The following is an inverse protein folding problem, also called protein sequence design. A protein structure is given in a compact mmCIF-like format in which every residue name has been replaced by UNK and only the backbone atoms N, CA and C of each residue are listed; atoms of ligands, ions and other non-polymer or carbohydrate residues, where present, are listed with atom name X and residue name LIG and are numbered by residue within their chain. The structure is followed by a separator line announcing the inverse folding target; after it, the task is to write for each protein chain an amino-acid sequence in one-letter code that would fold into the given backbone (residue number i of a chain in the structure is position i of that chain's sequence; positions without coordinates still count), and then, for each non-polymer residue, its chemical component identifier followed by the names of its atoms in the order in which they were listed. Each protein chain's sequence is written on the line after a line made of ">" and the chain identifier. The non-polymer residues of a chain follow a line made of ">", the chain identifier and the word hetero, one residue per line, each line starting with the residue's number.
data_IF_805996334133
#
_entry.id   IF_805996334133
#
_cell.length_a   1.000
_cell.length_b   1.000
_cell.length_c   1.000
_cell.angle_alpha   90.00
_cell.angle_beta   90.00
_cell.angle_gamma   90.00
#
_symmetry.space_group_name_H-M   'P 1'
#
loop_
_entity.id
_entity.type
_entity.pdbx_description
1 polymer ?
#
# COMPACT_ATOMS: atom_id res chain seq x y z
N UNK A 1 16.24 29.85 13.13
CA UNK A 1 17.61 29.31 12.62
C UNK A 1 17.17 27.84 12.50
N UNK A 2 17.16 27.46 11.40
CA UNK A 2 16.48 26.28 11.41
C UNK A 2 18.04 25.54 11.04
N UNK A 3 18.72 24.60 11.75
CA UNK A 3 19.63 23.34 11.84
C UNK A 3 19.62 22.89 10.94
N UNK A 4 20.33 23.08 9.48
CA UNK A 4 20.62 22.48 8.31
C UNK A 4 20.80 21.05 8.19
N UNK A 5 21.22 20.31 9.39
CA UNK A 5 22.13 19.50 10.01
C UNK A 5 21.67 17.82 9.43
N UNK A 6 19.77 18.10 8.34
CA UNK A 6 19.43 16.58 8.73
C UNK A 6 19.80 15.99 7.79
N UNK A 7 20.51 14.47 8.18
CA UNK A 7 21.24 13.41 7.90
C UNK A 7 19.73 12.78 6.80
N UNK A 8 20.44 12.86 5.38
CA UNK A 8 19.50 11.76 4.27
C UNK A 8 19.92 10.31 4.92
N UNK A 9 18.49 9.84 4.96
CA UNK A 9 18.47 8.25 4.97
C UNK A 9 17.51 8.18 3.79
N UNK A 10 17.95 6.90 3.02
CA UNK A 10 17.69 6.27 2.00
C UNK A 10 17.07 4.34 2.76
N UNK A 11 15.53 4.64 2.50
CA UNK A 11 14.84 3.40 2.75
C UNK A 11 15.20 2.55 1.85
N UNK A 12 15.57 1.34 1.84
CA UNK A 12 15.55 0.22 0.92
C UNK A 12 14.32 -1.13 1.80
N UNK A 13 13.42 -0.95 0.93
CA UNK A 13 12.45 -1.90 0.83
C UNK A 13 12.36 -3.45 0.96
N UNK A 14 12.57 -4.17 1.56
CA UNK A 14 12.70 -5.47 1.23
C UNK A 14 10.71 -6.24 1.49
N UNK A 15 10.46 -6.41 0.32
CA UNK A 15 9.30 -6.96 -0.84
C UNK A 15 8.76 -8.24 0.07
N UNK A 16 9.74 -8.98 0.37
CA UNK A 16 8.96 -10.15 0.76
C UNK A 16 8.55 -10.24 2.19
N UNK A 17 9.45 -9.42 3.18
CA UNK A 17 9.17 -9.42 4.64
C UNK A 17 8.18 -8.02 4.87
N UNK A 18 7.91 -7.41 4.50
CA UNK A 18 7.05 -5.80 4.50
C UNK A 18 7.89 -4.90 5.22
N UNK A 19 9.35 -5.21 5.50
CA UNK A 19 10.39 -4.39 6.60
C UNK A 19 10.93 -3.08 5.66
N UNK A 20 11.06 -2.25 6.31
CA UNK A 20 11.94 -1.24 5.90
C UNK A 20 13.32 -1.32 6.56
N UNK A 21 14.51 -1.49 5.70
CA UNK A 21 15.80 -0.80 6.03
C UNK A 21 16.22 0.21 5.81
N UNK A 22 16.85 1.11 6.89
CA UNK A 22 16.71 1.87 6.85
C UNK A 22 18.73 2.51 6.80
N UNK A 23 19.37 3.29 5.83
CA UNK A 23 20.70 3.25 5.69
C UNK A 23 20.80 4.83 5.92
N UNK A 24 21.81 5.24 6.49
CA UNK A 24 22.59 6.39 6.06
C UNK A 24 23.18 6.46 5.20
N UNK A 25 22.47 7.73 4.07
CA UNK A 25 23.41 8.07 2.69
C UNK A 25 24.54 9.04 3.56
N UNK A 26 25.70 8.29 3.45
CA UNK A 26 27.31 9.30 3.59
C UNK A 26 27.09 10.44 3.54
N UNK A 27 27.16 11.55 4.44
CA UNK A 27 27.40 12.91 4.46
C UNK A 27 28.24 13.65 4.83
N UNK A 28 28.96 14.60 4.50
CA UNK A 28 30.04 15.33 4.56
C UNK A 28 29.95 17.29 5.01
N UNK A 29 30.07 17.83 6.06
CA UNK A 29 30.40 19.07 6.26
C UNK A 29 31.37 19.53 6.57
N UNK A 30 31.89 20.42 6.05
CA UNK A 30 33.36 21.14 7.11
C UNK A 30 32.84 21.81 8.63
N UNK A 31 33.93 21.57 9.09
CA UNK A 31 33.94 22.45 10.88
C UNK A 31 34.86 23.24 10.39
N UNK A 32 35.03 24.43 11.21
CA UNK A 32 35.79 25.46 11.39
C UNK A 32 36.77 24.79 12.52
N UNK A 33 37.85 24.27 11.52
CA UNK A 33 39.19 23.63 12.65
C UNK A 33 39.70 25.50 13.41
N UNK A 34 40.30 25.62 14.81
CA UNK A 34 40.39 26.20 15.82
C UNK A 34 41.78 27.24 15.01
N UNK A 35 42.52 27.07 14.21
CA UNK A 35 43.84 27.61 13.73
C UNK A 35 43.93 27.75 12.35
N UNK A 36 42.98 27.87 12.18
CA UNK A 36 42.68 27.89 10.28
C UNK A 36 42.64 26.53 9.15
N UNK A 37 42.53 25.30 10.41
CA UNK A 37 42.84 24.35 9.63
C UNK A 37 41.11 23.82 9.25
N UNK A 38 40.75 23.11 7.81
CA UNK A 38 39.78 22.95 7.67
C UNK A 38 39.25 21.36 7.80
N UNK A 39 38.94 21.18 8.77
CA UNK A 39 38.60 19.97 9.35
C UNK A 39 36.91 19.34 8.78
N UNK A 40 36.94 18.13 7.98
CA UNK A 40 35.65 17.35 7.37
C UNK A 40 35.03 16.62 8.41
N UNK A 41 33.62 16.38 8.52
CA UNK A 41 33.09 15.74 9.13
C UNK A 41 32.59 14.64 8.26
N UNK A 42 32.89 12.92 8.39
CA UNK A 42 32.32 12.53 7.90
C UNK A 42 31.47 11.57 8.47
N UNK A 43 30.21 11.23 7.93
CA UNK A 43 29.16 10.54 8.86
C UNK A 43 28.73 9.25 8.02
N UNK A 44 29.00 8.03 8.46
CA UNK A 44 28.51 6.98 7.65
C UNK A 44 27.79 6.58 8.46
N UNK A 45 27.26 4.95 7.57
CA UNK A 45 26.52 4.45 8.18
C UNK A 45 27.35 3.17 9.16
N UNK A 46 26.70 2.47 10.21
CA UNK A 46 27.24 1.73 10.98
C UNK A 46 27.91 0.22 10.28
N UNK A 47 26.90 -0.09 9.66
CA UNK A 47 27.08 -1.37 8.70
C UNK A 47 28.32 -1.37 7.60
N UNK A 48 29.08 0.45 7.55
CA UNK A 48 29.46 0.77 5.85
C UNK A 48 31.21 1.33 7.06
N UNK A 49 31.22 0.53 8.04
CA UNK A 49 32.64 1.07 8.65
C UNK A 49 33.78 1.04 7.77
N UNK A 50 33.94 -0.73 7.49
CA UNK A 50 35.14 -1.26 6.91
C UNK A 50 35.37 0.15 5.40
N UNK A 51 34.32 1.08 4.96
CA UNK A 51 34.44 1.51 3.35
C UNK A 51 35.16 3.03 4.21
N UNK A 52 35.07 3.27 5.47
CA UNK A 52 36.00 4.76 5.60
C UNK A 52 37.07 5.03 4.90
N UNK A 53 37.78 3.74 5.05
CA UNK A 53 39.17 4.21 4.05
C UNK A 53 38.96 4.77 2.82
N UNK A 54 38.36 3.96 2.09
CA UNK A 54 37.79 4.59 0.64
C UNK A 54 37.39 5.89 0.53
N UNK A 55 36.17 6.19 1.61
CA UNK A 55 36.09 7.50 1.58
C UNK A 55 36.68 8.28 1.60
N UNK A 56 37.85 8.27 2.65
CA UNK A 56 38.64 9.68 3.22
C UNK A 56 39.33 9.38 1.83
N UNK A 57 40.09 8.40 1.79
CA UNK A 57 41.03 8.66 0.18
C UNK A 57 39.89 8.96 -1.18
N UNK A 58 38.98 8.59 -1.03
CA UNK A 58 38.65 9.29 -2.49
C UNK A 58 38.44 10.78 -2.21
N UNK A 59 37.72 11.65 -1.02
CA UNK A 59 38.09 12.80 -0.65
C UNK A 59 39.47 13.35 -1.01
N UNK A 60 40.36 12.66 -0.42
CA UNK A 60 41.99 13.38 -0.43
C UNK A 60 42.39 13.79 -2.03
N UNK A 61 42.05 12.23 -3.04
CA UNK A 61 41.87 13.14 -4.15
C UNK A 61 41.48 13.73 -4.64
N UNK A 62 40.14 14.19 -4.35
CA UNK A 62 39.35 15.22 -4.88
C UNK A 62 40.00 16.49 -4.45
N UNK A 63 40.69 16.54 -3.01
CA UNK A 63 41.26 18.04 -2.85
C UNK A 63 42.58 18.24 -3.02
N UNK A 64 42.97 17.02 -4.09
CA UNK A 64 44.47 16.81 -4.93
C UNK A 64 45.73 16.43 -3.88
N UNK A 65 44.99 15.46 -2.42
CA UNK A 65 45.98 15.52 -1.42
C UNK A 65 46.91 14.49 -1.71
N UNK A 66 47.72 14.31 -1.24
CA UNK A 66 48.20 12.38 -0.95
C UNK A 66 47.72 11.45 0.03
N UNK A 67 47.10 10.16 -0.67
CA UNK A 67 46.54 9.28 0.48
C UNK A 67 47.05 8.76 1.75
N UNK A 68 46.48 8.64 2.30
CA UNK A 68 46.76 8.72 3.90
C UNK A 68 47.60 7.45 4.19
N UNK A 69 48.93 7.06 4.82
CA UNK A 69 49.62 6.15 5.14
C UNK A 69 48.59 5.26 5.94
N UNK A 70 49.12 3.92 6.53
CA UNK A 70 48.25 2.88 7.22
C UNK A 70 48.23 3.64 8.67
N UNK A 71 49.30 4.13 9.07
CA UNK A 71 49.63 4.57 9.83
C UNK A 71 48.82 5.57 10.46
N UNK A 72 48.55 6.61 9.69
CA UNK A 72 47.50 7.69 9.58
C UNK A 72 45.69 7.33 9.34
N UNK A 73 45.96 6.62 8.64
CA UNK A 73 44.20 6.07 8.48
C UNK A 73 44.01 4.98 10.08
N UNK A 74 45.17 4.04 10.86
CA UNK A 74 44.84 3.80 11.88
C UNK A 74 44.51 4.81 13.23
N UNK A 75 44.78 6.17 12.93
CA UNK A 75 44.69 7.49 13.88
C UNK A 75 42.94 7.74 14.14
N UNK A 76 42.47 7.94 12.18
CA UNK A 76 41.36 7.83 11.58
C UNK A 76 40.14 6.66 12.12
N UNK A 77 40.54 5.82 12.25
CA UNK A 77 39.52 4.93 12.71
C UNK A 77 39.52 4.77 14.23
N UNK A 78 40.38 5.07 14.42
CA UNK A 78 40.16 5.10 15.95
C UNK A 78 39.24 6.25 16.71
N UNK A 79 39.53 7.24 15.98
CA UNK A 79 38.38 8.28 16.12
C UNK A 79 37.15 8.30 16.04
N UNK A 80 36.25 7.20 15.39
CA UNK A 80 35.16 7.02 14.71
C UNK A 80 34.12 7.20 16.29
N UNK A 81 33.56 7.95 16.07
CA UNK A 81 32.19 7.83 16.85
C UNK A 81 31.51 7.70 16.63
N UNK A 82 30.48 6.63 17.06
CA UNK A 82 29.63 5.42 17.01
C UNK A 82 28.36 6.05 17.37
N UNK A 83 27.10 6.74 17.24
CA UNK A 83 25.82 7.88 18.07
C UNK A 83 24.98 6.80 17.10
N UNK A 84 24.02 6.68 18.20
CA UNK A 84 22.50 6.17 18.01
C UNK A 84 21.29 7.24 17.57
N UNK A 85 20.76 7.34 16.58
CA UNK A 85 19.64 8.15 16.35
C UNK A 85 18.10 7.52 16.80
N UNK A 86 17.70 7.49 17.22
CA UNK A 86 16.52 7.01 18.46
C UNK A 86 15.13 7.22 18.01
N UNK A 87 15.07 8.41 16.75
CA UNK A 87 14.29 8.64 16.22
C UNK A 87 14.35 9.68 15.18
N UNK A 88 15.16 8.82 13.98
CA UNK A 88 15.15 9.54 12.44
C UNK A 88 13.54 9.89 11.84
N UNK A 89 13.83 11.35 11.58
CA UNK A 89 12.59 11.73 10.66
C UNK A 89 12.74 11.06 9.38
N UNK A 90 12.46 11.03 8.54
CA UNK A 90 11.97 9.70 7.23
C UNK A 90 10.99 10.58 6.34
N UNK A 91 11.45 11.13 5.15
CA UNK A 91 10.48 11.58 3.78
C UNK A 91 10.38 10.39 2.86
N UNK A 92 9.44 10.14 3.17
CA UNK A 92 8.99 8.81 1.78
C UNK A 92 8.36 9.71 0.98
N UNK A 93 8.32 9.12 -0.33
CA UNK A 93 7.34 9.77 -1.23
C UNK A 93 6.60 8.39 -1.60
N UNK A 94 5.40 8.23 -1.30
CA UNK A 94 4.81 6.90 -1.72
C UNK A 94 4.05 7.06 -3.20
N UNK A 95 4.41 5.96 -4.37
CA UNK A 95 4.13 6.42 -6.06
C UNK A 95 2.90 5.46 -5.46
N UNK A 96 1.32 6.09 -5.69
CA UNK A 96 0.26 5.00 -5.78
C UNK A 96 -0.21 5.33 -6.76
N UNK A 97 -0.86 4.30 -7.81
CA UNK A 97 -1.13 4.35 -8.76
C UNK A 97 -2.38 4.28 -8.96
N UNK A 98 -3.57 5.57 -9.23
CA UNK A 98 -4.45 6.22 -9.17
C UNK A 98 -5.44 5.54 -10.79
N UNK A 99 -4.88 4.78 -11.35
CA UNK A 99 -5.78 4.53 -12.78
C UNK A 99 -5.84 2.75 -12.45
N UNK A 100 -4.85 2.17 -12.55
CA UNK A 100 -4.51 0.82 -12.42
C UNK A 100 -5.22 0.05 -11.19
N UNK A 101 -5.28 1.04 -10.35
CA UNK A 101 -6.51 -0.06 -8.82
C UNK A 101 -7.76 0.41 -9.73
N UNK A 102 -7.94 1.08 -10.10
CA UNK A 102 -9.86 0.87 -10.30
C UNK A 102 -9.97 -0.21 -11.35
N UNK A 103 -9.21 -0.66 -12.41
CA UNK A 103 -9.07 -1.91 -13.35
C UNK A 103 -8.97 -2.86 -12.41
N UNK A 104 -7.86 -3.41 -11.32
CA UNK A 104 -7.93 -4.41 -10.30
C UNK A 104 -9.71 -4.32 -9.69
N UNK A 105 -9.74 -3.29 -9.15
CA UNK A 105 -11.23 -3.63 -8.51
C UNK A 105 -12.24 -4.25 -9.65
N UNK A 106 -12.57 -3.49 -10.83
CA UNK A 106 -13.41 -3.97 -11.76
C UNK A 106 -13.22 -5.12 -12.36
N UNK A 107 -12.02 -6.23 -12.43
CA UNK A 107 -11.80 -7.33 -12.63
C UNK A 107 -12.19 -8.24 -11.32
N UNK A 108 -11.75 -7.76 -9.82
CA UNK A 108 -12.54 -8.38 -8.85
C UNK A 108 -14.27 -8.43 -9.01
N UNK A 109 -14.85 -7.50 -9.39
CA UNK A 109 -16.53 -7.59 -9.38
C UNK A 109 -16.45 -7.85 -10.78
N UNK A 110 -15.62 -8.27 -12.06
CA UNK A 110 -16.21 -8.72 -12.96
C UNK A 110 -15.84 -10.76 -12.97
N UNK A 111 -14.69 -11.10 -12.12
CA UNK A 111 -14.61 -12.70 -11.66
C UNK A 111 -15.54 -13.00 -11.27
N UNK A 112 -16.11 -12.27 -9.50
CA UNK A 112 -16.84 -12.49 -8.99
C UNK A 112 -18.45 -12.79 -9.63
N UNK A 113 -18.63 -11.88 -10.37
CA UNK A 113 -20.11 -11.65 -11.74
C UNK A 113 -20.01 -13.23 -12.19
N UNK A 114 -19.14 -13.68 -13.03
CA UNK A 114 -18.92 -14.73 -13.73
C UNK A 114 -18.68 -15.92 -12.74
N UNK A 115 -18.57 -16.07 -11.50
CA UNK A 115 -18.71 -17.29 -10.67
C UNK A 115 -19.86 -17.43 -10.25
N UNK A 116 -21.15 -16.41 -10.06
CA UNK A 116 -22.20 -16.10 -9.69
C UNK A 116 -22.95 -16.80 -11.07
N UNK A 117 -22.82 -16.11 -12.34
CA UNK A 117 -23.84 -16.07 -13.71
C UNK A 117 -23.46 -17.08 -14.81
N UNK A 118 -22.40 -17.52 -14.48
CA UNK A 118 -22.00 -18.47 -15.32
C UNK A 118 -21.44 -17.96 -16.74
N UNK A 119 -21.50 -18.75 -17.41
CA UNK A 119 -20.71 -18.71 -18.72
C UNK A 119 -21.62 -17.78 -19.67
N UNK A 120 -23.10 -17.68 -19.04
CA UNK A 120 -24.02 -17.03 -20.05
C UNK A 120 -23.86 -15.39 -19.80
N UNK A 121 -23.22 -14.64 -18.58
CA UNK A 121 -22.50 -13.46 -18.61
C UNK A 121 -21.27 -12.86 -19.54
N UNK A 122 -20.74 -14.12 -20.12
CA UNK A 122 -19.42 -13.31 -20.87
C UNK A 122 -20.32 -13.08 -21.93
N UNK A 123 -21.35 -13.45 -22.20
CA UNK A 123 -21.99 -12.65 -24.03
C UNK A 123 -22.61 -11.39 -23.27
N UNK A 124 -23.21 -11.05 -22.30
CA UNK A 124 -23.37 -9.79 -21.91
C UNK A 124 -22.83 -8.30 -22.58
N UNK A 125 -23.87 -7.55 -22.85
CA UNK A 125 -23.15 -6.28 -22.79
C UNK A 125 -22.51 -5.39 -22.07
N UNK A 126 -22.97 -5.45 -20.76
CA UNK A 126 -22.02 -5.07 -18.98
C UNK A 126 -20.82 -5.52 -18.91
N UNK A 127 -21.05 -6.81 -19.30
CA UNK A 127 -19.47 -8.04 -19.50
C UNK A 127 -18.33 -7.59 -20.15
N UNK A 128 -19.04 -7.09 -21.49
CA UNK A 128 -18.14 -6.55 -22.42
C UNK A 128 -17.37 -5.59 -21.90
N UNK A 129 -18.35 -4.64 -21.72
CA UNK A 129 -17.93 -3.13 -21.56
C UNK A 129 -16.85 -2.62 -20.32
N UNK A 130 -17.18 -4.24 -19.02
CA UNK A 130 -16.55 -4.13 -17.96
C UNK A 130 -15.38 -5.03 -18.21
N UNK A 131 -14.74 -6.31 -19.47
CA UNK A 131 -13.74 -6.17 -19.78
C UNK A 131 -13.01 -5.14 -20.40
N UNK A 132 -13.87 -4.30 -21.53
CA UNK A 132 -13.15 -3.35 -22.43
C UNK A 132 -12.48 -2.14 -21.26
N UNK A 133 -12.82 -1.87 -20.53
CA UNK A 133 -12.51 -1.24 -18.97
C UNK A 133 -11.56 -1.67 -18.35
N UNK A 134 -11.62 -3.28 -17.81
CA UNK A 134 -10.54 -4.01 -17.73
C UNK A 134 -9.16 -4.22 -18.23
N UNK A 135 -9.24 -3.96 -19.80
CA UNK A 135 -7.76 -3.81 -20.53
C UNK A 135 -7.77 -2.42 -20.64
N UNK A 136 -8.05 -1.88 -21.24
CA UNK A 136 -7.79 -0.49 -21.94
C UNK A 136 -8.27 0.58 -21.31
N UNK A 137 -9.18 0.51 -19.79
CA UNK A 137 -8.88 1.75 -18.89
C UNK A 137 -9.83 2.69 -19.42
N UNK A 138 -10.97 2.19 -20.23
CA UNK A 138 -11.91 3.61 -21.01
C UNK A 138 -13.34 3.54 -19.72
N UNK A 139 -12.87 4.63 -18.85
CA UNK A 139 -13.90 5.23 -17.67
C UNK A 139 -15.03 5.25 -18.30
N UNK A 140 -15.79 5.47 -19.28
CA UNK A 140 -17.15 6.03 -20.28
C UNK A 140 -17.86 4.38 -19.64
N UNK A 141 -17.61 3.26 -20.08
CA UNK A 141 -17.73 1.93 -20.05
C UNK A 141 -18.20 1.67 -18.50
N UNK A 142 -17.91 2.33 -17.54
CA UNK A 142 -18.07 1.37 -16.35
C UNK A 142 -19.65 2.29 -15.83
N UNK A 143 -20.42 1.26 -15.59
CA UNK A 143 -21.83 1.39 -14.30
C UNK A 143 -21.45 1.53 -13.11
N UNK A 144 -20.99 2.53 -12.67
CA UNK A 144 -21.13 2.45 -10.95
C UNK A 144 -19.71 3.41 -10.65
N UNK A 145 -19.83 2.70 -9.11
CA UNK A 145 -18.55 3.79 -8.81
C UNK A 145 -17.35 2.69 -8.44
N UNK A 146 -16.09 3.43 -7.94
CA UNK A 146 -14.80 2.66 -7.50
C UNK A 146 -14.08 4.13 -6.90
N UNK A 147 -13.87 3.87 -5.71
CA UNK A 147 -13.98 4.70 -4.64
C UNK A 147 -12.64 4.76 -3.53
N UNK A 148 -12.15 5.69 -2.57
CA UNK A 148 -11.64 5.41 -1.66
C UNK A 148 -12.45 5.35 0.06
N UNK A 149 -13.44 5.63 -0.40
CA UNK A 149 -14.28 6.18 0.93
C UNK A 149 -15.77 4.54 1.14
N UNK A 150 -15.87 4.92 2.86
CA UNK A 150 -16.70 4.56 2.98
C UNK A 150 -18.19 5.44 2.93
N UNK A 151 -18.04 6.31 2.36
CA UNK A 151 -19.56 7.22 1.48
C UNK A 151 -20.41 6.29 0.85
N UNK A 152 -19.79 5.21 0.50
CA UNK A 152 -20.55 3.83 -0.42
C UNK A 152 -21.51 3.30 0.79
N UNK A 153 -22.62 3.26 0.68
CA UNK A 153 -23.72 3.03 1.89
C UNK A 153 -23.56 1.16 2.34
N UNK A 154 -23.08 0.72 2.03
CA UNK A 154 -22.82 -0.38 2.46
C UNK A 154 -21.51 -1.02 2.71
N UNK A 155 -20.67 0.51 2.90
CA UNK A 155 -19.18 0.11 3.84
C UNK A 155 -19.33 0.00 5.05
N UNK A 156 -20.40 0.82 5.62
CA UNK A 156 -20.43 1.14 7.20
C UNK A 156 -21.11 0.05 7.72
N UNK A 157 -21.55 -0.90 6.95
CA UNK A 157 -22.23 -2.35 7.25
C UNK A 157 -21.45 -3.26 7.75
N UNK A 158 -19.94 -2.97 7.55
CA UNK A 158 -18.37 -3.73 7.46
C UNK A 158 -17.60 -2.84 8.53
N UNK A 159 -17.75 -1.85 8.95
CA UNK A 159 -17.00 -1.15 9.12
C UNK A 159 -15.70 -1.47 10.64
N UNK A 160 -16.20 -2.49 11.46
CA UNK A 160 -15.67 -3.21 12.09
C UNK A 160 -15.12 -3.78 11.97
N UNK A 161 -14.98 -4.50 10.69
CA UNK A 161 -14.19 -5.60 10.31
C UNK A 161 -13.62 -5.07 9.03
N UNK A 162 -12.33 -3.87 9.20
CA UNK A 162 -11.63 -3.36 8.40
C UNK A 162 -10.33 -3.78 7.68
N UNK A 163 -9.88 -5.34 8.48
CA UNK A 163 -8.76 -5.98 7.31
C UNK A 163 -9.45 -7.46 6.12
N UNK A 164 -10.36 -7.16 6.25
CA UNK A 164 -11.60 -7.93 5.54
C UNK A 164 -11.74 -7.64 3.97
N UNK A 165 -11.62 -8.12 3.15
CA UNK A 165 -12.23 -8.11 1.99
C UNK A 165 -13.25 -8.79 2.18
N UNK A 166 -14.18 -8.11 0.75
CA UNK A 166 -15.45 -8.79 0.71
C UNK A 166 -16.10 -8.68 -0.84
N UNK A 167 -16.94 -9.60 -1.04
CA UNK A 167 -17.77 -9.24 -2.55
C UNK A 167 -18.80 -9.86 -2.48
N UNK A 168 -19.85 -9.66 -2.83
CA UNK A 168 -21.28 -9.79 -2.91
C UNK A 168 -22.16 -9.75 -4.67
N UNK A 169 -22.92 -10.04 -4.77
CA UNK A 169 -24.14 -9.29 -5.87
C UNK A 169 -25.65 -9.39 -5.31
N UNK A 170 -26.11 -8.34 -6.00
CA UNK A 170 -27.57 -7.85 -5.49
C UNK A 170 -27.87 -7.75 -6.77
N UNK A 171 -29.62 -7.82 -6.79
CA UNK A 171 -30.11 -6.86 -7.20
C UNK A 171 -30.72 -5.43 -7.01
N UNK A 172 -30.27 -4.25 -7.51
CA UNK A 172 -30.69 -2.71 -7.65
C UNK A 172 -31.45 -2.53 -8.67
N UNK A 173 -32.68 -2.24 -8.59
CA UNK A 173 -33.21 -2.25 -9.66
C UNK A 173 -33.47 -2.61 -10.74
N UNK A 174 -33.50 -2.28 -12.09
CA UNK A 174 -33.35 -3.35 -13.29
C UNK A 174 -32.15 -3.62 -13.11
N UNK A 175 -30.91 -3.75 -12.09
CA UNK A 175 -29.89 -4.29 -12.35
C UNK A 175 -29.08 -5.48 -11.49
N UNK A 176 -28.31 -6.33 -12.33
CA UNK A 176 -27.70 -7.01 -10.85
C UNK A 176 -26.19 -5.97 -10.98
N UNK A 177 -25.53 -5.89 -9.51
CA UNK A 177 -24.70 -5.11 -9.13
C UNK A 177 -23.92 -6.20 -8.34
N UNK A 178 -22.75 -6.01 -8.67
CA UNK A 178 -21.41 -6.40 -7.45
C UNK A 178 -21.02 -5.73 -6.79
N UNK A 179 -21.17 -5.61 -5.39
CA UNK A 179 -20.57 -4.53 -4.02
C UNK A 179 -18.97 -4.97 -3.83
N UNK A 180 -17.71 -4.43 -3.85
CA UNK A 180 -16.04 -5.09 -3.98
C UNK A 180 -16.14 -3.80 -2.47
N UNK A 181 -15.29 -4.91 -1.60
CA UNK A 181 -14.28 -3.74 -0.59
C UNK A 181 -13.26 -4.46 -0.73
N UNK A 182 -12.21 -4.12 -0.73
CA UNK A 182 -10.29 -4.21 -0.32
C UNK A 182 -10.22 -3.71 1.24
N UNK A 183 -10.09 -4.33 2.07
CA UNK A 183 -9.75 -3.71 3.08
C UNK A 183 -11.34 -2.52 3.88
N UNK A 184 -10.41 -1.99 4.74
CA UNK A 184 -11.35 -0.35 5.26
C UNK A 184 -11.03 0.65 3.68
N UNK A 185 -10.65 0.26 2.73
CA UNK A 185 -9.78 1.23 1.84
C UNK A 185 -10.54 1.43 0.77
N UNK A 186 -10.84 0.46 -0.02
CA UNK A 186 -11.76 0.54 -1.58
C UNK A 186 -12.80 -0.02 -1.25
N UNK A 187 -13.50 0.68 -1.98
CA UNK A 187 -15.01 0.25 -2.15
C UNK A 187 -15.21 0.18 -3.95
N UNK A 188 -16.40 -0.28 -4.13
CA UNK A 188 -16.53 -0.39 -5.34
C UNK A 188 -18.41 -1.23 -5.33
N UNK A 189 -19.10 -0.48 -6.72
CA UNK A 189 -20.29 -1.25 -6.75
C UNK A 189 -19.99 -1.27 -8.50
N UNK A 190 -20.64 -1.75 -9.18
CA UNK A 190 -20.45 -2.16 -10.37
C UNK A 190 -21.90 -2.89 -10.93
N UNK A 191 -22.46 -2.22 -11.55
CA UNK A 191 -23.46 -2.91 -12.36
C UNK A 191 -23.17 -3.88 -13.41
N UNK A 192 -23.49 -4.85 -13.14
CA UNK A 192 -22.91 -6.19 -14.06
C UNK A 192 -23.85 -7.09 -15.43
N UNK A 193 -25.17 -6.71 -14.95
CA UNK A 193 -26.12 -6.62 -16.50
C UNK A 193 -27.88 -5.95 -15.92
N UNK A 194 -28.23 -5.70 -17.01
CA UNK A 194 -29.43 -5.10 -17.22
C UNK A 194 -30.38 -5.96 -17.42
N UNK A 195 -29.85 -7.17 -16.97
CA UNK A 195 -30.91 -8.00 -17.45
C UNK A 195 -30.84 -8.96 -16.92
N UNK A 196 -31.46 -9.16 -15.15
CA UNK A 196 -31.15 -10.10 -14.35
C UNK A 196 -32.19 -11.14 -14.47
N UNK A 197 -33.43 -11.04 -15.58
CA UNK A 197 -33.82 -12.20 -15.77
C UNK A 197 -33.34 -13.01 -16.57
N UNK A 198 -32.10 -13.19 -17.33
CA UNK A 198 -31.05 -14.10 -17.80
C UNK A 198 -30.33 -15.22 -16.46
N UNK A 199 -30.44 -14.44 -15.69
CA UNK A 199 -30.14 -15.28 -14.71
C UNK A 199 -30.50 -16.06 -13.21
N UNK A 200 -30.33 -17.37 -13.01
CA UNK A 200 -30.40 -17.91 -11.60
C UNK A 200 -29.29 -17.23 -10.33
N UNK A 201 -29.55 -16.11 -9.82
CA UNK A 201 -28.97 -14.93 -9.17
C UNK A 201 -28.64 -16.66 -7.91
N UNK A 202 -27.63 -17.09 -7.24
CA UNK A 202 -27.57 -17.65 -6.36
C UNK A 202 -27.81 -17.15 -4.86
N UNK A 203 -29.29 -17.98 -3.98
CA UNK A 203 -29.65 -16.65 -3.12
C UNK A 203 -29.14 -17.21 -2.07
N UNK A 204 -27.94 -18.62 -1.75
CA UNK A 204 -27.45 -18.73 -0.48
C UNK A 204 -26.12 -18.78 -0.69
N UNK A 205 -25.55 -17.77 -1.91
CA UNK A 205 -23.98 -18.27 -2.30
C UNK A 205 -23.80 -16.80 -2.63
N UNK A 206 -24.49 -15.30 -2.48
CA UNK A 206 -24.02 -14.17 -3.34
C UNK A 206 -23.46 -13.26 -2.44
N UNK A 207 -22.34 -14.07 -1.52
CA UNK A 207 -21.32 -13.27 -0.42
C UNK A 207 -20.33 -14.27 0.10
N UNK A 208 -19.21 -13.43 -0.47
CA UNK A 208 -18.03 -13.78 0.15
C UNK A 208 -16.95 -12.87 1.09
N UNK A 209 -16.42 -13.01 1.67
CA UNK A 209 -15.43 -12.34 2.91
C UNK A 209 -14.21 -13.22 2.97
N UNK A 210 -12.99 -12.56 3.29
CA UNK A 210 -11.71 -13.22 3.23
C UNK A 210 -11.03 -12.00 4.30
N UNK A 211 -10.48 -12.75 5.24
CA UNK A 211 -9.74 -12.05 6.30
C UNK A 211 -8.36 -12.31 6.18
N UNK A 212 -7.19 -11.69 5.24
CA UNK A 212 -6.19 -11.85 5.37
C UNK A 212 -5.28 -12.73 6.29
N UNK A 213 -5.13 -11.72 7.00
CA UNK A 213 -4.34 -11.56 8.23
C UNK A 213 -4.85 -12.91 9.21
N UNK A 214 -5.95 -13.21 8.89
CA UNK A 214 -6.40 -14.68 9.91
C UNK A 214 -6.84 -15.58 9.03
N UNK A 215 -6.75 -15.41 7.91
CA UNK A 215 -6.78 -16.48 6.71
C UNK A 215 -8.28 -17.47 6.88
N UNK A 216 -9.38 -16.44 7.48
CA UNK A 216 -10.59 -16.66 7.58
C UNK A 216 -11.06 -16.23 6.63
N UNK A 217 -12.18 -17.35 6.09
CA UNK A 217 -13.01 -16.50 5.02
C UNK A 217 -14.47 -17.29 5.41
N UNK A 218 -15.57 -16.50 4.71
CA UNK A 218 -16.68 -17.29 5.34
C UNK A 218 -17.74 -16.79 3.49
N UNK A 219 -18.86 -17.54 3.59
CA UNK A 219 -19.15 -17.35 2.53
C UNK A 219 -20.52 -18.05 2.43
N UNK A 220 -21.85 -17.27 2.08
CA UNK A 220 -23.36 -17.40 1.85
C UNK A 220 -23.97 -16.99 1.91
N UNK A 221 -25.24 -16.04 1.82
CA UNK A 221 -25.89 -15.50 1.31
C UNK A 221 -25.81 -13.94 2.13
N UNK A 222 -25.92 -13.13 1.31
CA UNK A 222 -25.80 -11.79 2.03
C UNK A 222 -26.72 -11.10 2.75
N UNK A 223 -27.91 -11.72 2.50
CA UNK A 223 -29.14 -11.56 3.75
C UNK A 223 -28.46 -12.06 5.02
N UNK A 224 -28.11 -13.24 5.06
CA UNK A 224 -27.55 -13.64 6.91
C UNK A 224 -26.17 -12.88 7.02
N UNK A 225 -25.21 -12.74 6.08
CA UNK A 225 -24.42 -11.87 6.11
C UNK A 225 -24.73 -10.52 7.08
N UNK A 226 -25.50 -9.58 6.39
CA UNK A 226 -26.26 -8.25 7.14
C UNK A 226 -27.20 -8.68 8.34
N UNK A 227 -27.56 -9.60 8.61
CA UNK A 227 -28.52 -10.33 9.72
C UNK A 227 -27.09 -10.24 10.72
N UNK A 228 -25.87 -10.44 10.20
CA UNK A 228 -24.87 -11.07 11.20
C UNK A 228 -24.26 -9.71 11.56
N UNK A 229 -24.22 -8.36 10.90
CA UNK A 229 -23.74 -7.65 10.94
C UNK A 229 -24.48 -6.46 12.00
N UNK A 230 -25.89 -6.65 11.83
CA UNK A 230 -27.09 -6.08 12.58
C UNK A 230 -26.47 -6.37 13.67
N UNK A 231 -26.68 -7.88 14.11
CA UNK A 231 -26.62 -8.19 15.69
C UNK A 231 -25.28 -8.00 16.02
N UNK A 232 -24.03 -7.67 15.18
CA UNK A 232 -22.62 -7.11 15.86
C UNK A 232 -23.07 -5.64 16.48
N UNK A 233 -23.55 -4.98 15.65
CA UNK A 233 -23.67 -3.17 15.68
C UNK A 233 -24.64 -3.09 17.04
N UNK A 234 -25.64 -4.10 17.24
CA UNK A 234 -26.74 -4.02 18.79
C UNK A 234 -25.93 -4.54 19.69
N UNK A 235 -25.21 -5.26 19.34
CA UNK A 235 -24.10 -5.66 20.43
C UNK A 235 -23.08 -4.89 21.32
N UNK A 236 -22.79 -3.94 20.48
CA UNK A 236 -21.80 -2.94 20.43
C UNK A 236 -22.53 -1.73 20.89
N UNK A 237 -23.68 -1.32 21.39
CA UNK A 237 -24.16 -0.21 21.52
C UNK A 237 -24.42 -0.17 22.91
N UNK A 238 -24.19 0.97 24.02
CA UNK A 238 -23.98 1.08 25.23
C UNK A 238 -25.60 0.65 25.93
N UNK A 239 -25.89 -0.04 26.63
CA UNK A 239 -26.89 0.41 27.20
C UNK A 239 -27.21 1.44 27.84
N UNK A 240 -27.68 2.73 27.39
CA UNK A 240 -28.28 3.44 28.57
C UNK A 240 -29.35 3.08 29.57
#
# INVERSE_FOLDING_TARGET
>A
MQDGSGSRIRIENHLESGRFNLRLITNQHPLAGENGEELINIRVDAANVEDVSKIVNRRRKELKLPPLTEEQMSSVTKDIQRQQIERPEVVHTLKVDLENYRRGIAKIAYEAAHLWLGDTFLEDKRAQLLRHFILEGAEDSLAGTIGWSEEIPFGKAWSSEPDSHLVFIMRIGPSLTVGVRVFGALYAVVAVTENPELYAVPHNDNFYSWNPATQKARRGSLYEELLRQSRLQLSQTPQN
#
